data_IF_401167475535
#
_entry.id   IF_401167475535
#
_cell.length_a   1.000
_cell.length_b   1.000
_cell.length_c   1.000
_cell.angle_alpha   90.00
_cell.angle_beta   90.00
_cell.angle_gamma   90.00
#
_symmetry.space_group_name_H-M   'P 1'
#
loop_
_entity.id
_entity.type
_entity.pdbx_description
1 polymer ?
#
# COMPACT_ATOMS: atom_id res chain seq x y z
N UNK A 1 8.82 -9.85 25.14
CA UNK A 1 8.46 -9.18 23.78
C UNK A 1 7.15 -8.29 22.98
N UNK A 2 7.93 -7.56 22.42
CA UNK A 2 7.28 -6.09 22.08
C UNK A 2 6.04 -6.57 21.23
N UNK A 3 5.09 -7.14 21.43
CA UNK A 3 4.28 -7.92 20.30
C UNK A 3 3.80 -7.10 19.23
N UNK A 4 4.57 -6.66 18.11
CA UNK A 4 4.38 -5.77 17.57
C UNK A 4 3.14 -6.11 16.07
N UNK A 5 2.97 -7.16 16.11
CA UNK A 5 2.16 -8.03 15.40
C UNK A 5 0.54 -7.82 16.44
N UNK A 6 0.69 -7.33 17.74
CA UNK A 6 -0.60 -7.02 18.15
C UNK A 6 -1.02 -5.35 18.31
N UNK A 7 0.05 -4.57 17.70
CA UNK A 7 -0.15 -3.16 18.24
C UNK A 7 -0.46 -2.77 16.87
N UNK A 8 -0.42 -3.83 15.88
CA UNK A 8 -0.82 -3.13 14.12
C UNK A 8 -2.34 -4.13 13.99
N UNK A 9 -2.38 -5.17 14.31
CA UNK A 9 -3.90 -5.74 14.44
C UNK A 9 -4.90 -4.96 14.30
N UNK A 10 -5.94 -5.28 13.33
CA UNK A 10 -6.62 -4.64 12.85
C UNK A 10 -6.87 -2.85 12.66
N UNK A 11 -5.08 -2.22 12.47
CA UNK A 11 -5.07 -1.16 11.90
C UNK A 11 -5.16 -0.94 10.68
N UNK A 12 -5.26 0.26 10.70
CA UNK A 12 -5.24 1.13 9.14
C UNK A 12 -4.06 1.96 9.26
N UNK A 13 -2.85 1.43 8.47
CA UNK A 13 -1.62 1.99 8.06
C UNK A 13 -1.21 2.73 7.04
N UNK A 14 -0.81 4.24 6.78
CA UNK A 14 -0.28 4.64 6.03
C UNK A 14 0.76 4.27 5.69
N UNK A 15 1.40 4.16 4.61
CA UNK A 15 2.91 3.88 4.42
C UNK A 15 3.22 4.55 3.17
N UNK A 16 4.35 5.41 3.06
CA UNK A 16 4.79 6.20 2.47
C UNK A 16 5.98 5.71 1.77
N UNK A 17 6.99 5.94 0.52
CA UNK A 17 7.55 4.93 -0.40
C UNK A 17 7.48 3.30 -0.39
N UNK A 18 5.97 3.01 -0.06
CA UNK A 18 5.81 1.77 -0.19
C UNK A 18 5.92 0.66 -1.39
N UNK A 19 6.36 1.81 -2.70
CA UNK A 19 6.69 1.37 -3.79
C UNK A 19 8.09 1.14 -4.52
N UNK A 20 9.18 1.26 -3.16
CA UNK A 20 10.38 0.88 -2.87
C UNK A 20 10.89 -0.43 -2.48
N UNK A 21 11.89 -0.56 -2.97
CA UNK A 21 12.44 -2.43 -2.46
C UNK A 21 12.16 -2.59 -1.09
N UNK A 22 12.45 -1.94 -0.62
CA UNK A 22 11.88 -2.14 1.52
C UNK A 22 10.82 -1.92 1.40
N UNK A 23 9.96 -0.85 0.80
CA UNK A 23 8.54 -0.45 0.93
C UNK A 23 7.85 -1.75 0.87
N UNK A 24 8.05 -2.77 -0.19
CA UNK A 24 7.59 -3.91 -0.66
C UNK A 24 7.07 -4.76 0.54
N UNK A 25 8.84 -4.85 1.42
CA UNK A 25 8.80 -6.12 2.16
C UNK A 25 8.22 -5.21 3.15
N UNK A 26 8.36 -4.28 4.13
CA UNK A 26 7.34 -3.79 5.18
C UNK A 26 5.77 -4.41 4.66
N UNK A 27 5.59 -3.69 3.80
CA UNK A 27 3.98 -3.89 3.28
C UNK A 27 3.63 -5.67 3.22
N UNK A 28 4.56 -6.39 2.64
CA UNK A 28 4.09 -7.33 2.44
C UNK A 28 3.77 -8.27 4.13
N UNK A 29 4.78 -7.39 4.49
CA UNK A 29 5.09 -8.18 6.45
C UNK A 29 3.81 -7.62 6.79
N UNK A 30 3.42 -6.55 6.76
CA UNK A 30 2.46 -5.72 7.74
C UNK A 30 1.15 -6.84 7.43
N UNK A 31 0.93 -6.78 5.73
CA UNK A 31 -0.34 -7.41 5.17
C UNK A 31 -0.35 -8.75 5.68
N UNK A 32 0.93 -9.97 6.03
CA UNK A 32 0.91 -11.18 6.53
C UNK A 32 1.41 -11.57 7.40
N UNK A 33 1.82 -10.66 8.44
CA UNK A 33 2.59 -11.52 10.03
C UNK A 33 1.74 -10.16 10.54
N UNK A 34 1.18 -9.33 10.54
CA UNK A 34 0.74 -8.13 11.43
C UNK A 34 -0.59 -7.96 11.40
N UNK A 35 -1.72 -8.63 10.55
CA UNK A 35 -3.30 -9.03 10.63
C UNK A 35 -3.12 -7.39 10.70
N UNK A 36 -2.85 -6.46 9.83
CA UNK A 36 -3.58 -5.08 8.95
C UNK A 36 -4.93 -4.90 8.83
N UNK A 37 -6.18 -4.16 9.37
CA UNK A 37 -7.14 -3.86 8.71
C UNK A 37 -7.16 -3.37 6.94
N UNK A 38 -6.02 -2.86 6.81
CA UNK A 38 -5.70 -1.73 5.76
C UNK A 38 -4.07 -1.64 5.73
N UNK A 39 -4.09 -1.29 4.44
CA UNK A 39 -2.61 -0.46 4.34
C UNK A 39 -3.21 0.62 2.88
N UNK A 40 -2.65 2.06 3.35
CA UNK A 40 -2.85 2.79 2.36
C UNK A 40 -1.50 3.26 2.12
N UNK A 41 -1.39 3.11 0.84
CA UNK A 41 0.15 3.20 0.00
C UNK A 41 0.06 4.79 -0.28
N UNK A 42 1.08 5.84 -0.49
CA UNK A 42 1.16 6.63 -1.21
C UNK A 42 2.17 6.21 -2.47
N UNK A 43 1.54 7.08 -3.77
CA UNK A 43 1.96 6.45 -4.88
C UNK A 43 2.19 7.83 -5.76
N UNK A 44 3.27 8.23 -5.96
CA UNK A 44 3.47 9.13 -6.88
C UNK A 44 4.00 8.41 -9.02
N UNK A 45 2.68 9.53 -9.30
CA UNK A 45 3.14 9.61 -10.68
C UNK A 45 4.71 9.70 -10.99
N UNK A 46 4.75 8.79 -12.43
CA UNK A 46 6.50 9.20 -12.85
C UNK A 46 5.63 9.27 -14.18
N UNK A 47 6.37 10.23 -14.87
CA UNK A 47 5.94 10.31 -16.48
C UNK A 47 5.67 8.74 -17.17
N UNK A 48 4.77 8.55 -18.16
CA UNK A 48 4.71 7.35 -18.25
C UNK A 48 4.20 6.04 -17.40
N UNK A 49 3.71 6.21 -16.23
CA UNK A 49 3.52 4.93 -15.36
C UNK A 49 2.00 5.74 -14.75
N UNK A 50 1.22 4.74 -15.22
CA UNK A 50 -0.42 4.68 -14.51
C UNK A 50 -0.10 4.29 -12.74
N UNK A 51 -0.78 4.61 -11.73
CA UNK A 51 -0.35 4.33 -10.71
C UNK A 51 -1.13 3.21 -10.03
N UNK A 52 -2.26 2.06 -11.18
CA UNK A 52 -2.64 0.72 -11.01
C UNK A 52 -1.16 0.14 -11.30
N UNK A 53 -0.71 0.36 -12.71
CA UNK A 53 0.65 -0.55 -12.56
C UNK A 53 1.49 -0.69 -11.89
N UNK A 54 1.74 0.55 -11.32
CA UNK A 54 2.50 0.72 -10.15
C UNK A 54 2.52 -0.69 -9.02
N UNK A 55 1.35 -0.40 -8.58
CA UNK A 55 0.56 -1.49 -7.59
C UNK A 55 0.85 -2.66 -8.14
N UNK A 56 0.44 -2.91 -9.43
CA UNK A 56 0.20 -4.63 -9.95
C UNK A 56 1.40 -4.67 -9.94
N UNK A 57 2.47 -4.47 -10.53
CA UNK A 57 3.91 -4.27 -10.35
C UNK A 57 4.26 -4.69 -8.45
N UNK A 58 3.91 -3.88 -7.70
CA UNK A 58 4.17 -3.97 -5.92
C UNK A 58 3.83 -5.58 -5.71
N UNK A 59 2.40 -5.63 -6.14
CA UNK A 59 1.56 -7.48 -5.81
C UNK A 59 2.04 -8.39 -6.79
N UNK A 60 2.71 -8.09 -7.41
CA UNK A 60 3.66 -9.29 -8.92
C UNK A 60 5.40 -9.26 -8.81
N UNK A 61 6.15 -8.02 -7.78
CA UNK A 61 7.23 -8.57 -7.18
C UNK A 61 7.72 -9.97 -7.08
N UNK A 62 8.93 -10.48 -7.05
CA UNK A 62 9.19 -11.60 -6.25
C UNK A 62 8.89 -11.74 -4.82
N UNK A 63 8.92 -10.53 -4.34
CA UNK A 63 8.75 -10.52 -3.17
C UNK A 63 7.62 -10.84 -2.50
N UNK A 64 6.52 -10.17 -3.03
CA UNK A 64 4.74 -10.80 -2.99
C UNK A 64 4.85 -12.06 -3.17
N UNK A 65 4.52 -12.88 -2.48
CA UNK A 65 4.17 -14.46 -2.39
C UNK A 65 2.73 -15.24 -3.06
N UNK A 66 1.55 -13.90 -2.64
CA UNK A 66 0.40 -13.58 -2.82
C UNK A 66 -0.21 -12.34 -3.01
N UNK A 67 -1.68 -12.60 -4.33
CA UNK A 67 -1.99 -11.55 -4.37
C UNK A 67 -2.98 -10.38 -3.17
N UNK A 68 -2.04 -9.05 -3.51
CA UNK A 68 -2.71 -8.13 -1.86
C UNK A 68 -3.69 -7.86 -2.19
N UNK A 69 -5.31 -8.14 -1.38
CA UNK A 69 -6.45 -7.73 -1.93
C UNK A 69 -6.63 -6.45 -0.56
N UNK A 70 -5.92 -5.96 -0.10
CA UNK A 70 -6.44 -4.87 1.18
C UNK A 70 -5.20 -3.12 0.64
N UNK A 71 -4.98 -3.11 -0.24
CA UNK A 71 -4.02 -1.92 -0.46
C UNK A 71 -4.90 -0.84 -1.25
N UNK A 72 -5.14 0.01 -0.49
CA UNK A 72 -6.19 1.58 -0.94
C UNK A 72 -4.32 2.24 -1.67
N UNK A 73 -4.62 2.97 -2.39
CA UNK A 73 -3.77 3.58 -3.05
C UNK A 73 -3.94 5.20 -2.95
N UNK A 74 -3.72 6.15 -2.06
CA UNK A 74 -3.12 7.58 -2.25
C UNK A 74 -2.06 8.22 -3.38
N UNK A 75 -3.09 8.55 -4.43
CA UNK A 75 -2.08 9.84 -5.54
C UNK A 75 -1.24 10.55 -5.34
N UNK A 76 -0.54 11.15 -5.34
CA UNK A 76 -0.02 12.44 -4.98
C UNK A 76 0.40 13.30 -6.34
N UNK A 77 -0.25 13.78 -6.70
CA UNK A 77 0.03 14.90 -8.04
C UNK A 77 -1.47 15.88 -8.09
N UNK A 78 -1.21 16.92 -8.53
CA UNK A 78 -2.43 17.94 -8.99
C UNK A 78 -3.48 17.30 -9.88
N UNK A 79 -4.51 16.69 -9.38
CA UNK A 79 -5.64 16.12 -9.99
C UNK A 79 -6.78 16.25 -9.74
N UNK A 80 -7.76 16.92 -9.88
CA UNK A 80 -8.76 17.22 -9.30
C UNK A 80 -9.42 16.09 -9.40
N UNK A 81 -10.07 16.32 -7.91
CA UNK A 81 -10.87 14.51 -8.01
C UNK A 81 -11.72 14.58 -8.57
N UNK A 82 -12.45 13.32 -9.13
CA UNK A 82 -13.95 12.98 -9.36
C UNK A 82 -14.80 13.35 -8.23
N UNK A 83 -15.73 13.53 -8.41
CA UNK A 83 -16.55 13.64 -7.31
C UNK A 83 -17.03 12.91 -6.49
N UNK A 84 -17.24 11.70 -6.62
CA UNK A 84 -17.15 10.23 -5.95
C UNK A 84 -16.10 9.85 -5.33
N UNK A 85 -14.97 10.50 -5.50
CA UNK A 85 -13.49 9.92 -4.15
C UNK A 85 -14.06 10.99 -2.84
N UNK A 86 -14.73 11.11 -2.13
CA UNK A 86 -14.59 11.31 -0.85
C UNK A 86 -15.03 10.15 0.06
N UNK A 87 -13.34 10.11 0.59
CA UNK A 87 -13.48 8.71 1.80
C UNK A 87 -15.07 8.66 2.70
N UNK A 88 -15.77 7.84 1.92
CA UNK A 88 -16.75 7.14 3.14
C UNK A 88 -16.24 6.29 3.73
#
# INVERSE_FOLDING_TARGET
MSNISEFYRDKVVFVTGGTGFIGKIVVEKLLRSCGVKEVILMVREKKNTQPEQRIKTLCSSPVSRKPCPKIIVLQIGLYNPPPWFVFT
#
